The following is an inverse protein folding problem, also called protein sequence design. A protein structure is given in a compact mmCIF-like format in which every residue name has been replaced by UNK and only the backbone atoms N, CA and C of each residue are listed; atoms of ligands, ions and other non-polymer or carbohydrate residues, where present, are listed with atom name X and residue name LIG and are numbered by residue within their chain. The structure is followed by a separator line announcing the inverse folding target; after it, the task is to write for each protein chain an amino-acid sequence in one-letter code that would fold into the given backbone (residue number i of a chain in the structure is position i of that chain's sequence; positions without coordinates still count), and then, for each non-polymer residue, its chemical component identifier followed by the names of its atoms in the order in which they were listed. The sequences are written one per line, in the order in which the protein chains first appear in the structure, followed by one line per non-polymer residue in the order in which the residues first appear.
data_IF_609211868079
#
_entry.id   IF_609211868079
#
_cell.length_a   1.000
_cell.length_b   1.000
_cell.length_c   1.000
_cell.angle_alpha   90.00
_cell.angle_beta   90.00
_cell.angle_gamma   90.00
#
_symmetry.space_group_name_H-M   'P 1'
#
loop_
_entity.id
_entity.type
_entity.pdbx_description
1 polymer ?
#
# COMPACT_ATOMS: atom_id res chain seq x y z
N UNK A 1 -17.25 21.87 13.57
CA UNK A 1 -16.75 21.42 12.06
C UNK A 1 -15.63 20.59 12.46
N UNK A 2 -15.93 19.07 11.95
CA UNK A 2 -14.81 18.45 12.17
C UNK A 2 -13.81 17.76 11.13
N UNK A 3 -12.88 18.41 11.25
CA UNK A 3 -11.86 18.61 10.14
C UNK A 3 -11.30 17.29 9.87
N UNK A 4 -11.47 16.17 9.10
CA UNK A 4 -10.85 15.31 8.27
C UNK A 4 -9.36 15.90 7.74
N UNK A 5 -8.97 15.80 9.09
CA UNK A 5 -7.15 15.92 8.35
C UNK A 5 -6.87 14.60 8.59
N UNK A 6 -6.16 14.05 7.82
CA UNK A 6 -5.74 12.72 8.14
C UNK A 6 -4.42 12.58 9.08
N UNK A 7 -4.47 12.03 9.78
CA UNK A 7 -3.80 12.03 11.24
C UNK A 7 -2.38 11.32 10.34
N UNK A 8 -1.50 10.82 10.82
CA UNK A 8 -0.33 9.78 10.54
C UNK A 8 -0.40 8.68 12.05
N UNK A 9 -1.30 8.54 12.96
CA UNK A 9 -0.91 8.06 14.27
C UNK A 9 -1.39 6.20 13.51
N UNK A 10 -2.49 6.51 12.86
CA UNK A 10 -3.24 4.88 12.83
C UNK A 10 -2.58 4.11 11.59
N UNK A 11 -2.89 2.79 11.83
CA UNK A 11 -2.55 2.31 10.29
C UNK A 11 -3.69 2.59 8.69
N UNK A 12 -4.96 2.98 9.35
CA UNK A 12 -5.88 2.98 8.29
C UNK A 12 -5.48 5.04 7.38
N UNK A 13 -4.68 5.45 8.01
CA UNK A 13 -4.17 6.26 7.59
C UNK A 13 -3.16 6.39 6.51
N UNK A 14 -2.71 5.19 6.81
CA UNK A 14 -1.92 5.10 5.20
C UNK A 14 -2.65 3.60 4.57
N UNK A 15 -3.88 2.91 4.65
CA UNK A 15 -4.06 2.05 3.71
C UNK A 15 -4.85 2.61 2.65
N UNK A 16 -4.61 2.42 1.66
CA UNK A 16 -5.36 2.88 -0.02
C UNK A 16 -5.60 1.97 -0.94
N UNK A 17 -6.85 2.09 -1.18
CA UNK A 17 -7.55 1.26 -1.94
C UNK A 17 -6.58 1.31 -3.41
N UNK A 18 -6.04 -0.02 -3.87
CA UNK A 18 -5.42 0.17 -4.99
C UNK A 18 -6.04 -0.78 -5.82
N UNK A 19 -6.20 -0.16 -7.19
CA UNK A 19 -6.74 -1.22 -8.33
C UNK A 19 -6.38 -1.30 -9.69
N UNK A 20 -5.69 -2.30 -10.38
CA UNK A 20 -5.05 -2.65 -11.29
C UNK A 20 -6.42 -3.36 -12.70
N UNK A 21 -6.23 -2.63 -13.50
CA UNK A 21 -7.28 -3.04 -14.78
C UNK A 21 -6.93 -3.08 -15.98
N UNK A 22 -6.82 -3.98 -17.05
CA UNK A 22 -6.45 -4.49 -18.09
C UNK A 22 -7.80 -4.82 -19.01
N UNK A 23 -7.86 -3.86 -20.20
CA UNK A 23 -8.83 -4.43 -21.59
C UNK A 23 -8.81 -5.95 -21.33
N UNK A 24 -7.92 -6.91 -21.08
CA UNK A 24 -7.64 -8.28 -21.82
C UNK A 24 -8.09 -9.09 -20.61
N UNK A 25 -8.28 -8.12 -19.54
CA UNK A 25 -8.31 -8.73 -18.01
C UNK A 25 -9.90 -9.38 -17.97
N UNK A 26 -9.55 -11.33 -17.85
CA UNK A 26 -10.94 -12.25 -18.12
C UNK A 26 -10.93 -12.99 -17.12
N UNK A 27 -10.24 -12.48 -15.64
CA UNK A 27 -10.84 -12.79 -14.48
C UNK A 27 -10.68 -11.75 -13.61
N UNK A 28 -11.49 -11.42 -12.18
CA UNK A 28 -11.47 -11.21 -11.15
C UNK A 28 -10.17 -11.78 -10.10
N UNK A 29 -8.92 -11.15 -9.76
CA UNK A 29 -8.11 -11.46 -8.77
C UNK A 29 -7.98 -10.75 -7.52
N UNK A 30 -8.00 -11.21 -6.57
CA UNK A 30 -8.36 -10.43 -4.79
C UNK A 30 -6.62 -10.70 -4.54
N UNK A 31 -5.73 -9.63 -4.30
CA UNK A 31 -4.36 -10.19 -3.46
C UNK A 31 -4.69 -9.44 -2.54
N UNK A 32 -4.21 -10.92 -1.40
CA UNK A 32 -4.40 -9.99 -0.09
C UNK A 32 -3.24 -9.75 0.69
N UNK A 33 -2.06 -10.24 -0.06
CA UNK A 33 -0.96 -9.64 0.60
C UNK A 33 -0.04 -7.93 0.75
N UNK A 34 -0.13 -7.66 1.67
CA UNK A 34 0.48 -6.40 1.68
C UNK A 34 1.26 -5.43 0.85
N UNK A 35 1.00 -4.43 0.72
CA UNK A 35 1.45 -3.60 -0.57
C UNK A 35 2.06 -2.20 -0.39
N UNK A 36 3.41 -2.14 -0.20
CA UNK A 36 3.83 -0.51 -0.18
C UNK A 36 3.98 0.19 -1.76
N UNK A 37 3.74 1.45 -1.23
CA UNK A 37 3.34 2.84 -2.50
C UNK A 37 4.83 3.05 -2.82
N UNK A 38 5.92 2.91 -1.79
CA UNK A 38 7.59 3.00 -2.18
C UNK A 38 7.48 1.97 -3.50
N UNK A 39 6.89 0.74 -3.64
CA UNK A 39 7.22 -0.51 -4.82
C UNK A 39 6.61 -0.09 -6.37
N UNK A 40 5.48 0.97 -5.94
CA UNK A 40 4.88 1.68 -7.55
C UNK A 40 5.59 1.75 -8.72
N UNK A 41 6.73 2.26 -8.50
CA UNK A 41 7.12 2.47 -9.45
C UNK A 41 8.05 1.29 -10.19
N UNK A 42 7.85 0.92 -9.31
CA UNK A 42 8.95 -1.14 -9.81
C UNK A 42 8.01 -1.83 -10.45
N UNK A 43 7.13 -1.95 -9.57
CA UNK A 43 5.45 -2.63 -9.98
C UNK A 43 5.20 -1.83 -11.74
N UNK A 44 5.08 -0.72 -11.33
CA UNK A 44 4.35 -0.03 -12.59
C UNK A 44 5.07 -0.33 -14.08
N UNK A 45 6.59 0.06 -13.71
CA UNK A 45 7.47 -0.51 -14.99
C UNK A 45 7.24 -1.85 -15.29
N UNK A 46 7.37 -2.89 -14.31
CA UNK A 46 7.16 -4.32 -14.77
C UNK A 46 5.88 -4.64 -15.44
N UNK A 47 5.07 -3.97 -15.26
CA UNK A 47 3.35 -4.18 -15.57
C UNK A 47 3.24 -3.43 -17.15
N UNK A 48 3.66 -2.45 -17.35
CA UNK A 48 4.18 -1.91 -18.77
C UNK A 48 5.18 -2.13 -19.19
N UNK A 49 5.98 -3.63 -19.29
CA UNK A 49 7.44 -3.82 -19.88
C UNK A 49 8.62 -2.92 -19.87
N UNK A 50 8.54 -2.01 -18.91
CA UNK A 50 9.74 -0.90 -18.96
C UNK A 50 10.59 -1.93 -18.27
N UNK A 51 12.10 -1.99 -18.74
CA UNK A 51 12.97 -2.68 -18.24
C UNK A 51 14.11 -1.28 -17.93
N UNK A 52 14.49 -1.31 -16.79
CA UNK A 52 16.07 -0.52 -16.10
C UNK A 52 16.43 -1.32 -15.45
N UNK A 53 18.14 -0.75 -15.32
CA UNK A 53 19.03 -1.21 -14.35
C UNK A 53 18.81 -0.89 -13.07
N UNK A 54 18.29 0.37 -12.79
CA UNK A 54 17.82 1.05 -11.65
C UNK A 54 16.63 0.68 -11.43
N UNK A 55 15.41 -0.54 -11.70
CA UNK A 55 13.93 -0.75 -11.42
C UNK A 55 14.22 -1.99 -11.02
N UNK A 56 14.90 -2.59 -10.34
CA UNK A 56 14.89 -4.58 -10.39
C UNK A 56 13.92 -4.60 -9.51
N UNK A 57 12.88 -5.56 -9.84
CA UNK A 57 11.68 -5.78 -8.64
C UNK A 57 11.89 -6.80 -7.72
N UNK A 58 12.37 -6.96 -6.43
CA UNK A 58 12.67 -7.54 -5.36
C UNK A 58 11.29 -8.78 -5.28
N UNK A 59 10.20 -8.44 -5.92
CA UNK A 59 8.91 -9.59 -5.36
C UNK A 59 8.18 -9.43 -6.57
N UNK A 60 7.48 -10.41 -7.04
CA UNK A 60 6.23 -10.12 -7.81
C UNK A 60 4.74 -9.42 -7.44
N UNK A 61 5.05 -7.95 -7.72
CA UNK A 61 3.70 -7.25 -6.95
C UNK A 61 2.32 -7.94 -7.27
N UNK A 62 1.88 -8.12 -8.51
CA UNK A 62 0.76 -8.88 -8.41
C UNK A 62 0.35 -10.50 -8.16
N UNK A 63 1.09 -10.73 -7.32
CA UNK A 63 1.13 -12.02 -6.51
C UNK A 63 0.90 -12.15 -5.23
N UNK A 64 0.64 -13.15 -4.72
CA UNK A 64 0.43 -13.34 -3.11
C UNK A 64 2.21 -13.17 -2.50
N UNK A 65 3.14 -13.56 -3.19
CA UNK A 65 4.49 -13.51 -2.83
C UNK A 65 4.80 -12.41 -1.44
N UNK A 66 5.35 -12.56 -0.35
CA UNK A 66 5.45 -11.66 0.48
C UNK A 66 6.53 -10.97 0.22
N UNK A 67 6.02 -9.51 0.73
CA UNK A 67 7.32 -8.53 0.50
C UNK A 67 7.57 -8.33 1.88
N UNK A 68 8.81 -7.36 1.86
CA UNK A 68 9.76 -7.12 2.92
C UNK A 68 8.66 -6.65 3.93
N UNK A 69 9.45 -5.99 5.06
CA UNK A 69 8.80 -4.89 6.09
C UNK A 69 8.22 -3.98 5.19
N UNK A 70 7.43 -3.05 5.98
CA UNK A 70 6.61 -1.72 5.15
C UNK A 70 6.55 -1.15 6.19
N UNK A 71 7.50 -0.11 5.47
CA UNK A 71 7.30 1.48 6.37
C UNK A 71 7.24 2.52 5.29
N UNK A 72 6.28 3.45 6.57
CA UNK A 72 5.63 4.27 5.91
C UNK A 72 6.35 5.72 6.45
N UNK A 73 6.17 6.66 5.84
CA UNK A 73 6.89 8.34 6.21
C UNK A 73 5.88 9.21 7.06
N UNK A 74 6.21 9.19 7.96
CA UNK A 74 5.26 10.29 8.96
C UNK A 74 5.50 11.27 8.94
N UNK A 75 4.01 12.15 9.46
CA UNK A 75 4.34 13.66 9.34
C UNK A 75 5.56 14.66 9.65
N UNK A 76 6.74 13.69 10.52
CA UNK A 76 7.64 14.33 11.25
C UNK A 76 9.14 13.96 10.48
N UNK A 77 8.48 13.68 8.85
CA UNK A 77 9.56 12.70 7.60
C UNK A 77 10.10 11.69 8.21
N UNK A 78 10.10 10.71 8.96
CA UNK A 78 10.21 9.62 10.04
C UNK A 78 9.84 8.45 8.90
N UNK A 79 10.95 7.38 8.67
CA UNK A 79 10.43 6.35 7.93
C UNK A 79 9.75 5.57 9.68
N UNK A 80 8.62 5.08 9.42
CA UNK A 80 8.00 4.16 10.86
C UNK A 80 7.47 3.10 10.19
N UNK A 81 7.73 1.83 11.02
CA UNK A 81 7.75 0.08 10.64
C UNK A 81 5.97 0.63 10.18
N UNK A 82 5.10 0.15 9.44
CA UNK A 82 3.44 0.79 9.87
C UNK A 82 3.03 -0.73 10.42
N UNK A 83 3.75 -1.76 10.87
CA UNK A 83 3.09 -3.13 11.63
C UNK A 83 2.91 -2.35 13.40
N UNK A 84 3.75 -1.33 13.36
CA UNK A 84 3.87 -0.70 14.77
C UNK A 84 3.04 0.13 14.82
N UNK A 85 2.18 0.90 13.85
CA UNK A 85 1.02 1.78 14.12
C UNK A 85 -0.19 1.01 14.98
N UNK A 86 -1.09 2.05 15.87
CA UNK A 86 -2.30 1.03 16.70
C UNK A 86 -3.02 1.36 15.33
N UNK A 87 -3.90 0.43 15.57
CA UNK A 87 -5.64 0.29 14.64
C UNK A 87 -6.70 1.59 15.10
N UNK A 88 -7.41 2.17 14.33
CA UNK A 88 -8.07 2.66 15.18
C UNK A 88 -9.32 2.19 15.34
N UNK A 89 -9.80 1.86 16.44
CA UNK A 89 -11.12 1.02 16.90
C UNK A 89 -11.94 2.31 17.06
N UNK A 90 -12.69 2.15 15.77
CA UNK A 90 -14.15 2.71 15.49
C UNK A 90 -14.99 2.19 17.23
N UNK A 91 -14.98 3.10 17.75
CA UNK A 91 -16.07 2.42 19.04
C UNK A 91 -17.32 3.13 18.41
N UNK A 92 -18.46 2.72 17.37
CA UNK A 92 -19.54 3.33 17.07
C UNK A 92 -20.51 3.09 18.99
N UNK A 93 -20.64 3.93 19.34
CA UNK A 93 -21.40 4.10 20.36
C UNK A 93 -22.80 3.77 20.03
N UNK A 94 -23.43 2.74 20.50
CA UNK A 94 -24.60 2.50 20.17
C UNK A 94 -25.42 3.29 20.96
N UNK A 95 -26.78 3.51 20.17
CA UNK A 95 -27.15 4.72 21.05
C UNK A 95 -28.64 3.91 21.10
#
# INVERSE_FOLDING_TARGET
MQYLAHDDQFQQNFQVPFMVLSSDDTAHRLIKAPRSANDFLTFFASWTGIKTKELTPKYSFLSEQKAGPVYITNFKLKPVDYTHLPTDIFETQTR
#
